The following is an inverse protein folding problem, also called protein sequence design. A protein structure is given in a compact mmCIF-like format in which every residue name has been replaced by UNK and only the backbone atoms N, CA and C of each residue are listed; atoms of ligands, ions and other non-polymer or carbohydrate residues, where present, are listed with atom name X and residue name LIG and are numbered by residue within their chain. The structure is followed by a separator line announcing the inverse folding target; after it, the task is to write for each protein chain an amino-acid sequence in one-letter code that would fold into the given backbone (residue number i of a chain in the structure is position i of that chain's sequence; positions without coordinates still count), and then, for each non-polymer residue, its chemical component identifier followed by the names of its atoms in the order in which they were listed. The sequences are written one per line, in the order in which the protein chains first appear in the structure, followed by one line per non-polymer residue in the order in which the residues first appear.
data_IF_849946495545
#
_entry.id   IF_849946495545
#
_cell.length_a   1.000
_cell.length_b   1.000
_cell.length_c   1.000
_cell.angle_alpha   90.00
_cell.angle_beta   90.00
_cell.angle_gamma   90.00
#
_symmetry.space_group_name_H-M   'P 1'
#
loop_
_entity.id
_entity.type
_entity.pdbx_description
1 polymer ?
#
# COMPACT_ATOMS: atom_id res chain seq x y z
N UNK A 1 7.82 2.60 40.46
CA UNK A 1 6.47 3.08 39.43
C UNK A 1 6.07 2.44 38.28
N UNK A 2 5.30 1.68 38.47
CA UNK A 2 4.00 1.29 37.82
C UNK A 2 4.33 1.83 36.18
N UNK A 3 3.96 1.67 34.91
CA UNK A 3 3.49 2.05 34.26
C UNK A 3 2.07 2.50 34.26
N UNK A 4 1.45 2.99 33.91
CA UNK A 4 -0.05 3.47 33.89
C UNK A 4 -0.61 2.50 33.17
N UNK A 5 -1.70 2.21 33.19
CA UNK A 5 -2.60 0.92 32.65
C UNK A 5 -3.00 1.50 31.15
N UNK A 6 -2.68 0.85 30.43
CA UNK A 6 -3.05 1.14 28.66
C UNK A 6 -4.50 2.38 28.39
N UNK A 7 -4.97 2.70 28.19
CA UNK A 7 -6.28 3.05 27.52
C UNK A 7 -7.16 2.81 26.61
N UNK A 8 -7.92 2.47 27.19
CA UNK A 8 -9.51 1.58 26.21
C UNK A 8 -8.87 2.08 24.94
N UNK A 9 -9.07 2.91 24.42
CA UNK A 9 -8.63 3.45 23.41
C UNK A 9 -7.31 2.88 22.40
N UNK A 10 -6.81 2.43 23.46
CA UNK A 10 -4.89 2.28 22.77
C UNK A 10 -5.51 0.55 22.47
N UNK A 11 -6.55 -0.29 23.97
CA UNK A 11 -6.55 -1.66 23.30
C UNK A 11 -7.08 -1.99 22.54
N UNK A 12 -8.28 -0.50 22.33
CA UNK A 12 -9.12 -1.22 21.19
C UNK A 12 -8.38 -1.13 20.06
N UNK A 13 -7.44 0.06 19.48
CA UNK A 13 -6.78 0.12 18.45
C UNK A 13 -5.75 -1.07 17.94
N UNK A 14 -5.13 -1.77 18.96
CA UNK A 14 -4.38 -3.31 19.07
C UNK A 14 -5.51 -4.33 19.30
N UNK A 15 -6.90 -4.62 19.27
CA UNK A 15 -7.63 -5.46 18.49
C UNK A 15 -8.22 -5.48 17.54
N UNK A 16 -8.10 -4.08 17.10
CA UNK A 16 -8.78 -3.98 15.39
C UNK A 16 -7.49 -4.08 14.52
N UNK A 17 -6.61 -4.07 14.77
CA UNK A 17 -5.08 -4.40 14.30
C UNK A 17 -4.87 -5.36 13.82
N UNK A 18 -5.20 -6.56 14.92
CA UNK A 18 -4.85 -7.61 14.81
C UNK A 18 -6.10 -8.54 14.12
N UNK A 19 -7.53 -8.02 14.20
CA UNK A 19 -8.47 -8.56 13.13
C UNK A 19 -8.05 -7.92 11.73
N UNK A 20 -7.80 -7.06 11.39
CA UNK A 20 -7.15 -6.47 10.36
C UNK A 20 -6.07 -7.07 9.41
N UNK A 21 -4.89 -7.58 11.25
CA UNK A 21 -4.37 -8.56 10.32
C UNK A 21 -4.60 -10.24 9.84
N UNK A 22 -5.67 -10.51 9.91
CA UNK A 22 -6.57 -11.79 10.04
C UNK A 22 -6.76 -11.90 8.52
N UNK A 23 -7.17 -10.74 7.36
CA UNK A 23 -7.63 -10.01 6.48
C UNK A 23 -6.83 -10.94 4.97
N UNK A 24 -7.34 -12.06 4.55
CA UNK A 24 -6.23 -12.75 3.69
C UNK A 24 -5.71 -11.88 2.33
N UNK A 25 -4.59 -12.06 2.27
CA UNK A 25 -4.28 -11.41 0.94
C UNK A 25 -4.45 -11.59 0.04
N UNK A 26 -5.23 -12.41 -0.51
CA UNK A 26 -5.87 -12.83 -1.97
C UNK A 26 -7.03 -11.79 -2.59
N UNK A 27 -7.15 -10.93 -1.45
CA UNK A 27 -8.51 -10.23 -1.72
C UNK A 27 -7.94 -8.68 -1.32
N UNK A 28 -7.34 -7.86 -2.00
CA UNK A 28 -6.53 -6.11 -1.50
C UNK A 28 -7.56 -5.75 -1.48
N UNK A 29 -8.94 -5.79 -1.82
CA UNK A 29 -9.99 -4.98 -1.94
C UNK A 29 -10.33 -4.57 -0.12
N UNK A 30 -10.19 -5.99 0.49
CA UNK A 30 -10.87 -5.88 1.81
C UNK A 30 -10.24 -4.89 2.87
N UNK A 31 -8.38 -5.25 2.82
CA UNK A 31 -7.91 -4.14 2.97
C UNK A 31 -8.30 -2.88 2.43
N UNK A 32 -8.34 -2.55 1.52
CA UNK A 32 -8.89 -1.15 0.74
C UNK A 32 -10.09 -0.44 1.31
N UNK A 33 -11.25 -1.55 1.56
CA UNK A 33 -12.46 -1.17 2.34
C UNK A 33 -12.39 -1.03 3.67
N UNK A 34 -11.37 -1.52 4.44
CA UNK A 34 -11.37 -1.53 5.58
C UNK A 34 -10.27 -0.20 6.32
N UNK A 35 -9.96 0.56 5.40
CA UNK A 35 -8.95 1.75 5.27
C UNK A 35 -10.02 2.87 5.28
N UNK A 36 -11.20 2.71 4.16
CA UNK A 36 -12.16 3.48 3.78
C UNK A 36 -13.45 3.68 5.32
N UNK A 37 -13.65 2.94 5.86
CA UNK A 37 -14.58 2.76 7.07
C UNK A 37 -14.43 4.04 8.20
N UNK A 38 -13.06 4.45 8.19
CA UNK A 38 -12.92 5.92 9.22
C UNK A 38 -11.58 5.99 9.42
N UNK A 39 -11.04 7.43 9.60
CA UNK A 39 -9.83 7.76 9.82
C UNK A 39 -8.78 7.37 10.67
N UNK A 40 -9.13 6.61 11.60
CA UNK A 40 -8.69 5.43 12.48
C UNK A 40 -8.00 4.02 12.05
N UNK A 41 -9.00 3.48 11.51
CA UNK A 41 -8.74 2.63 10.97
C UNK A 41 -7.80 2.76 9.49
N UNK A 42 -7.55 3.65 9.04
CA UNK A 42 -6.90 4.11 7.95
C UNK A 42 -5.33 4.48 8.49
N UNK A 43 -5.18 5.04 9.57
CA UNK A 43 -4.03 4.88 10.39
C UNK A 43 -3.18 4.07 10.93
N UNK A 44 -4.40 3.14 11.19
CA UNK A 44 -3.33 1.67 11.75
C UNK A 44 -3.26 0.85 10.11
N UNK A 45 -3.56 0.99 9.48
CA UNK A 45 -3.47 0.43 8.10
C UNK A 45 -1.84 1.20 7.43
N UNK A 46 -2.02 2.28 7.55
CA UNK A 46 -0.46 3.03 7.15
C UNK A 46 0.28 2.78 8.08
N UNK A 47 0.10 2.30 9.27
CA UNK A 47 1.38 1.91 10.34
C UNK A 47 2.56 1.64 9.42
N UNK A 48 3.98 1.44 9.52
CA UNK A 48 4.85 0.80 9.03
C UNK A 48 4.73 -0.41 9.62
N UNK A 49 4.37 -0.37 11.30
CA UNK A 49 4.65 -1.88 11.96
C UNK A 49 3.43 -2.88 11.75
N UNK A 50 2.36 -1.86 10.87
CA UNK A 50 1.34 -3.04 10.48
C UNK A 50 1.47 -3.70 9.45
N UNK A 51 2.30 -2.76 8.30
CA UNK A 51 2.85 -3.43 6.97
C UNK A 51 3.77 -4.65 7.08
N UNK A 52 5.14 -4.69 8.78
CA UNK A 52 5.90 -5.55 8.73
C UNK A 52 4.92 -7.01 9.34
N UNK A 53 4.44 -6.35 10.18
CA UNK A 53 3.51 -7.85 10.70
C UNK A 53 2.30 -8.60 9.72
N UNK A 54 1.83 -7.56 8.57
CA UNK A 54 1.06 -8.38 7.69
C UNK A 54 1.52 -9.28 6.74
N UNK A 55 3.13 -9.01 6.52
CA UNK A 55 3.77 -9.54 5.42
C UNK A 55 4.61 -10.75 6.10
N UNK A 56 4.93 -10.73 7.58
CA UNK A 56 5.76 -11.80 8.43
C UNK A 56 4.41 -13.10 8.27
N UNK A 57 2.89 -12.46 8.81
CA UNK A 57 2.14 -13.48 8.85
C UNK A 57 1.86 -14.42 7.87
N UNK A 58 1.55 -13.21 6.64
CA UNK A 58 1.41 -14.14 5.48
C UNK A 58 2.27 -14.30 4.34
N UNK A 59 3.77 -14.35 4.63
CA UNK A 59 4.74 -14.28 3.39
C UNK A 59 5.38 -13.45 2.35
N UNK A 60 4.23 -13.42 1.97
CA UNK A 60 3.91 -13.25 0.66
C UNK A 60 3.01 -12.17 0.30
N UNK A 61 3.14 -10.97 -0.12
CA UNK A 61 1.65 -10.04 -0.62
C UNK A 61 1.86 -10.42 -1.91
N UNK A 62 0.63 -10.37 -2.31
CA UNK A 62 -0.10 -10.81 -3.24
C UNK A 62 0.61 -9.87 -4.52
N UNK A 63 1.31 -10.15 -5.76
CA UNK A 63 1.66 -8.83 -6.36
C UNK A 63 0.45 -8.41 -6.82
N UNK A 64 0.54 -6.96 -6.56
CA UNK A 64 -0.57 -5.72 -6.81
C UNK A 64 -0.71 -5.45 -8.25
N UNK A 65 0.51 -5.56 -8.84
CA UNK A 65 0.95 -4.81 -10.49
C UNK A 65 2.17 -4.94 -10.82
N UNK A 66 2.60 -4.43 -11.81
CA UNK A 66 3.73 -4.04 -12.53
C UNK A 66 3.64 -2.73 -13.04
N UNK A 67 4.84 -1.99 -12.41
CA UNK A 67 5.37 -0.93 -13.29
C UNK A 67 6.29 -1.21 -14.42
N UNK A 68 5.66 -0.23 -15.57
CA UNK A 68 6.25 0.07 -16.91
C UNK A 68 7.02 0.71 -16.60
N UNK A 69 8.92 0.93 -17.02
CA UNK A 69 9.11 2.19 -17.00
C UNK A 69 9.69 2.52 -18.60
N UNK A 70 8.97 1.60 -19.38
CA UNK A 70 8.78 2.40 -20.84
C UNK A 70 7.96 3.73 -21.31
N UNK A 71 8.02 4.50 -20.83
CA UNK A 71 6.64 5.31 -21.16
C UNK A 71 7.47 5.84 -23.09
N UNK A 72 7.14 4.88 -23.75
CA UNK A 72 6.76 4.70 -25.31
C UNK A 72 5.32 5.55 -25.04
N UNK A 73 5.36 7.01 -25.52
CA UNK A 73 4.35 7.88 -26.03
C UNK A 73 3.16 7.28 -25.75
N UNK A 74 2.40 7.21 -24.47
CA UNK A 74 0.79 7.34 -24.53
C UNK A 74 0.29 6.02 -24.58
N UNK A 75 0.71 4.73 -24.48
CA UNK A 75 0.14 3.92 -25.05
C UNK A 75 0.02 2.63 -23.87
N UNK A 76 0.53 2.80 -23.04
CA UNK A 76 0.25 2.38 -21.98
C UNK A 76 0.58 2.21 -20.15
N UNK A 77 -0.36 1.99 -19.45
CA UNK A 77 -0.91 2.71 -18.10
C UNK A 77 0.55 2.05 -17.33
N UNK A 78 1.08 3.41 -16.81
CA UNK A 78 1.92 3.24 -15.72
C UNK A 78 2.22 1.71 -14.84
N UNK A 79 0.88 1.62 -14.54
CA UNK A 79 0.87 0.55 -13.70
C UNK A 79 -0.60 -0.44 -14.13
N UNK A 80 0.45 -1.56 -14.08
CA UNK A 80 -1.01 -3.16 -14.82
C UNK A 80 -1.05 -3.40 -13.62
N UNK A 81 -2.16 -3.34 -13.25
CA UNK A 81 -2.75 -4.11 -11.93
C UNK A 81 -2.67 -5.78 -12.47
N UNK A 82 -2.72 -6.61 -11.52
CA UNK A 82 -2.59 -8.55 -11.47
C UNK A 82 -3.85 -8.49 -10.81
N UNK A 83 -4.66 -7.66 -10.14
CA UNK A 83 -5.64 -8.01 -9.17
C UNK A 83 -7.13 -6.96 -10.03
N UNK A 84 -8.32 -7.61 -9.90
CA UNK A 84 -9.52 -6.70 -10.02
C UNK A 84 -9.60 -6.18 -8.45
N UNK A 85 -8.81 -4.98 -9.00
CA UNK A 85 -8.92 -3.90 -7.88
C UNK A 85 -9.49 -2.52 -8.10
N UNK A 86 -10.32 -2.06 -7.66
CA UNK A 86 -11.30 -1.09 -8.46
C UNK A 86 -10.33 0.48 -8.46
N UNK A 87 -9.12 0.44 -7.45
CA UNK A 87 -8.09 1.25 -7.27
C UNK A 87 -7.48 1.46 -8.51
N UNK A 88 -7.56 2.34 -9.69
CA UNK A 88 -6.74 2.66 -10.53
C UNK A 88 -5.92 3.78 -9.74
N UNK A 89 -4.53 3.16 -9.78
CA UNK A 89 -3.46 3.89 -9.43
C UNK A 89 -3.71 5.78 -10.44
N UNK A 90 -3.16 6.75 -9.53
CA UNK A 90 -3.33 8.15 -9.63
C UNK A 90 -2.35 8.54 -10.98
N UNK A 91 -3.18 8.88 -12.61
CA UNK A 91 -2.49 8.88 -13.40
C UNK A 91 -1.24 10.16 -13.45
N UNK A 92 -0.23 8.96 -12.95
CA UNK A 92 1.12 9.89 -13.06
C UNK A 92 1.53 10.26 -14.29
N UNK A 93 1.52 11.40 -14.43
CA UNK A 93 2.08 12.06 -15.81
C UNK A 93 3.71 11.43 -15.89
N UNK A 94 3.60 10.55 -16.98
CA UNK A 94 4.72 9.49 -17.24
C UNK A 94 5.42 10.19 -17.93
N UNK A 95 5.25 11.63 -18.82
CA UNK A 95 5.92 11.75 -19.64
C UNK A 95 7.82 12.11 -18.92
N UNK A 96 7.78 12.32 -17.54
CA UNK A 96 9.02 12.78 -16.79
C UNK A 96 9.65 11.81 -15.76
N UNK A 97 8.86 10.90 -15.75
CA UNK A 97 9.29 9.28 -14.52
C UNK A 97 9.47 8.30 -15.13
N UNK A 98 10.50 8.18 -14.54
CA UNK A 98 11.62 6.98 -14.83
C UNK A 98 11.26 5.86 -13.85
N UNK A 99 11.10 4.33 -13.53
CA UNK A 99 11.06 3.27 -12.90
C UNK A 99 12.28 3.24 -12.83
N UNK A 100 12.83 3.41 -11.44
CA UNK A 100 14.08 2.57 -11.39
C UNK A 100 14.19 1.36 -10.58
N UNK A 101 13.50 1.51 -9.62
CA UNK A 101 13.65 -0.23 -8.78
C UNK A 101 12.05 -0.17 -7.57
N UNK A 102 11.52 -1.26 -7.54
CA UNK A 102 10.75 -1.67 -7.29
C UNK A 102 11.00 -3.05 -6.17
N UNK A 103 10.77 -2.83 -4.67
CA UNK A 103 10.93 -3.36 -3.74
C UNK A 103 10.60 -3.20 -2.46
N UNK A 104 10.11 -4.18 -1.71
CA UNK A 104 9.18 -4.51 -0.39
C UNK A 104 7.68 -3.53 -0.75
N UNK A 105 6.87 -3.49 -2.12
CA UNK A 105 5.91 -2.62 -2.17
C UNK A 105 6.07 -0.78 -2.07
N UNK A 106 7.17 -0.96 -2.32
CA UNK A 106 7.51 0.59 -2.89
C UNK A 106 8.33 0.71 -3.89
N UNK A 107 7.90 1.94 -5.05
CA UNK A 107 8.63 1.43 -5.96
C UNK A 107 9.43 3.01 -6.38
N UNK A 108 10.72 2.99 -6.63
CA UNK A 108 11.81 4.08 -6.58
C UNK A 108 11.46 4.70 -7.99
N UNK A 109 11.21 5.74 -7.94
CA UNK A 109 10.96 6.78 -9.36
C UNK A 109 11.58 7.93 -9.95
N UNK A 110 12.77 7.85 -10.81
CA UNK A 110 13.25 9.13 -11.24
C UNK A 110 12.76 10.13 -12.26
N UNK A 111 12.89 11.34 -11.77
CA UNK A 111 12.07 12.57 -12.67
C UNK A 111 13.14 13.01 -13.59
N UNK A 112 13.08 12.73 -14.89
CA UNK A 112 13.86 13.93 -15.49
C UNK A 112 13.40 15.08 -15.92
N UNK A 113 14.69 16.19 -15.86
CA UNK A 113 14.08 17.47 -16.21
C UNK A 113 13.53 17.62 -17.12
N UNK A 114 12.22 18.82 -17.45
CA UNK A 114 11.88 18.91 -18.67
C UNK A 114 12.87 19.21 -19.50
N UNK A 115 13.60 18.85 -20.40
CA UNK A 115 14.71 19.61 -21.58
C UNK A 115 13.95 20.72 -21.86
N UNK A 116 14.18 22.13 -21.55
CA UNK A 116 14.23 23.44 -22.13
C UNK A 116 15.18 23.17 -23.50
#
# INVERSE_FOLDING_TARGET
MAPPPPSLTVLLDELVGEILLRLPPDEPADILRASLVCKRWRRLLSDPAFGRRYRELHRSPPLLGFFHSICSVGLFPPFVSTVASPCSPPTLDCSSWETLDCHHGRVLIYRSAPMV
#
